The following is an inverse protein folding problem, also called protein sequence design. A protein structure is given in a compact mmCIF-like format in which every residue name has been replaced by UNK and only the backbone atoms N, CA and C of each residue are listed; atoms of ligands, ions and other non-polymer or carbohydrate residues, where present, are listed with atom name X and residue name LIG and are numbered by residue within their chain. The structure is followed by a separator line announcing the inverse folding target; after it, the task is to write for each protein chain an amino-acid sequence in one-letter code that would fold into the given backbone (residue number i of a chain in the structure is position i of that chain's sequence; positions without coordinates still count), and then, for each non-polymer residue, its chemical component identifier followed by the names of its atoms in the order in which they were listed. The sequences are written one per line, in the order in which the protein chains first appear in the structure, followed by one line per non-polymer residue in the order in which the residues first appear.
data_IF_977521863670
#
_entry.id   IF_977521863670
#
_cell.length_a   1.000
_cell.length_b   1.000
_cell.length_c   1.000
_cell.angle_alpha   90.00
_cell.angle_beta   90.00
_cell.angle_gamma   90.00
#
_symmetry.space_group_name_H-M   'P 1'
#
loop_
_entity.id
_entity.type
_entity.pdbx_description
1 polymer ?
#
# COMPACT_ATOMS: atom_id res chain seq x y z
N UNK A 1 30.93 9.51 35.25
CA UNK A 1 29.70 8.57 34.58
C UNK A 1 28.78 7.87 35.55
N UNK A 2 27.36 8.25 35.77
CA UNK A 2 26.61 8.14 36.74
C UNK A 2 26.58 6.32 36.12
N UNK A 3 26.48 5.33 37.13
CA UNK A 3 25.74 3.90 36.95
C UNK A 3 24.04 3.29 36.83
N UNK A 4 23.80 4.36 37.55
CA UNK A 4 22.31 4.10 38.08
C UNK A 4 21.35 5.04 36.92
N UNK A 5 21.99 5.80 35.86
CA UNK A 5 21.26 7.28 35.10
C UNK A 5 20.19 6.21 34.37
N UNK A 6 20.19 4.71 33.99
CA UNK A 6 19.59 4.22 33.35
C UNK A 6 18.43 4.07 34.32
N UNK A 7 18.38 4.27 35.39
CA UNK A 7 16.86 4.18 36.44
C UNK A 7 16.15 5.05 36.53
N UNK A 8 16.53 6.54 35.95
CA UNK A 8 15.92 7.68 35.66
C UNK A 8 14.51 7.57 35.45
N UNK A 9 14.46 6.92 34.18
CA UNK A 9 13.06 7.24 33.25
C UNK A 9 11.98 6.21 33.79
N UNK A 10 12.25 4.95 34.49
CA UNK A 10 11.75 3.86 35.35
C UNK A 10 11.20 5.01 36.56
N UNK A 11 11.80 5.36 37.23
CA UNK A 11 11.62 6.70 39.02
C UNK A 11 10.39 7.28 38.15
N UNK A 12 11.07 8.00 37.20
CA UNK A 12 9.84 9.16 36.49
C UNK A 12 8.49 8.48 36.16
N UNK A 13 8.29 7.47 35.97
CA UNK A 13 7.03 6.42 35.61
C UNK A 13 6.76 5.59 36.00
N UNK A 14 7.23 5.47 37.21
CA UNK A 14 7.06 4.47 38.57
C UNK A 14 7.31 3.48 37.81
N UNK A 15 7.94 2.57 37.24
CA UNK A 15 8.25 1.32 36.37
C UNK A 15 9.10 0.48 37.17
N UNK A 16 9.62 1.33 38.19
CA UNK A 16 10.54 0.70 38.71
C UNK A 16 10.18 -0.37 40.09
N UNK A 17 10.82 -1.99 40.18
CA UNK A 17 10.31 -2.46 41.21
C UNK A 17 11.01 -1.91 42.49
N UNK A 18 10.06 -1.81 43.43
CA UNK A 18 9.98 -1.62 44.81
C UNK A 18 11.65 -1.51 45.85
N UNK A 19 12.31 -2.74 45.12
CA UNK A 19 14.04 -2.75 45.51
C UNK A 19 14.88 -1.68 44.31
N UNK A 20 14.44 -1.53 43.06
CA UNK A 20 15.40 -0.77 42.34
C UNK A 20 15.16 0.93 42.93
N UNK A 21 13.89 1.17 43.35
CA UNK A 21 13.14 2.07 43.96
C UNK A 21 14.00 2.91 45.23
N UNK A 22 14.32 1.97 45.86
CA UNK A 22 14.93 2.13 46.92
C UNK A 22 16.60 2.22 46.67
N UNK A 23 17.15 1.49 46.03
CA UNK A 23 18.81 1.70 45.47
C UNK A 23 18.51 3.32 44.91
N UNK A 24 17.89 3.76 44.36
CA UNK A 24 17.80 4.87 43.44
C UNK A 24 17.71 6.31 44.30
N UNK A 25 16.44 5.54 45.25
CA UNK A 25 16.60 7.11 46.23
C UNK A 25 17.71 6.98 46.86
N UNK A 26 18.38 5.90 47.60
CA UNK A 26 19.53 6.02 48.26
C UNK A 26 20.95 6.89 47.16
N UNK A 27 20.60 6.71 46.03
CA UNK A 27 21.55 7.36 44.94
C UNK A 27 21.95 8.73 45.38
N UNK A 28 20.07 9.16 44.75
CA UNK A 28 20.02 10.57 45.00
C UNK A 28 20.11 11.43 45.86
N UNK A 29 20.52 10.49 47.22
CA UNK A 29 20.73 11.41 47.99
C UNK A 29 21.97 11.99 48.11
N UNK A 30 22.90 11.36 47.48
CA UNK A 30 24.39 11.21 47.02
C UNK A 30 24.81 11.75 45.99
N UNK A 31 24.09 11.91 44.78
CA UNK A 31 24.48 12.08 43.22
C UNK A 31 23.44 13.15 42.88
N UNK A 32 24.22 14.85 42.99
CA UNK A 32 23.92 16.09 42.36
C UNK A 32 23.08 15.98 41.03
N UNK A 33 24.45 14.87 39.89
CA UNK A 33 23.79 15.24 38.82
C UNK A 33 22.44 14.28 38.58
N UNK A 34 22.38 13.26 39.20
CA UNK A 34 20.93 12.49 38.64
C UNK A 34 20.29 13.60 39.33
N UNK A 35 20.34 14.07 40.68
CA UNK A 35 18.87 15.02 41.12
C UNK A 35 18.78 16.43 40.11
N UNK A 36 20.02 16.75 39.64
CA UNK A 36 19.51 18.14 38.49
C UNK A 36 19.08 17.35 36.95
N UNK A 37 19.12 16.20 36.54
CA UNK A 37 18.53 15.14 35.84
C UNK A 37 17.06 15.02 35.69
N UNK A 38 16.76 14.41 37.02
CA UNK A 38 15.19 14.25 37.05
C UNK A 38 14.19 15.61 37.65
N UNK A 39 14.70 16.51 38.20
CA UNK A 39 14.16 18.14 37.82
C UNK A 39 13.70 18.53 36.33
N UNK A 40 15.25 18.53 35.89
CA UNK A 40 14.82 18.67 34.34
C UNK A 40 13.81 17.81 33.56
N UNK A 41 14.28 16.53 33.80
CA UNK A 41 12.98 15.39 33.02
C UNK A 41 11.53 16.22 33.55
N UNK A 42 11.46 16.29 34.59
CA UNK A 42 9.90 16.25 35.70
C UNK A 42 9.32 17.99 35.02
N UNK A 43 10.26 19.03 35.23
CA UNK A 43 9.97 20.57 34.56
C UNK A 43 9.10 20.35 32.88
N UNK A 44 10.12 19.00 32.32
CA UNK A 44 9.89 19.18 30.89
C UNK A 44 8.50 18.57 30.71
N UNK A 45 7.90 17.70 31.27
CA UNK A 45 7.10 16.60 31.63
C UNK A 45 5.92 17.39 31.78
N UNK A 46 5.94 18.57 32.92
CA UNK A 46 5.31 19.52 32.96
C UNK A 46 5.27 20.98 32.18
N UNK A 47 5.71 20.71 31.46
CA UNK A 47 5.29 21.96 30.22
C UNK A 47 4.84 20.98 29.38
N UNK A 48 5.16 19.93 29.46
CA UNK A 48 3.99 18.66 28.29
C UNK A 48 2.60 18.37 28.59
N UNK A 49 2.81 18.66 29.99
CA UNK A 49 0.88 18.46 30.54
C UNK A 49 0.46 19.53 30.07
N UNK A 50 0.89 20.51 30.18
CA UNK A 50 -0.01 22.00 29.97
C UNK A 50 -0.25 22.28 28.50
N UNK A 51 0.11 21.71 27.55
CA UNK A 51 0.08 21.60 26.44
C UNK A 51 -1.26 21.11 25.31
N UNK A 52 -2.19 21.60 25.11
CA UNK A 52 -3.51 21.71 24.56
C UNK A 52 -2.91 21.38 23.05
N UNK A 53 -3.12 20.03 22.76
CA UNK A 53 -2.61 20.01 21.34
C UNK A 53 -3.61 21.00 20.35
N UNK A 54 -3.67 21.61 19.59
CA UNK A 54 -5.03 22.44 18.33
C UNK A 54 -5.63 20.71 18.31
N UNK A 55 -6.70 21.58 17.97
CA UNK A 55 -8.08 20.67 17.17
C UNK A 55 -7.61 20.32 16.08
N UNK A 56 -7.14 19.29 15.98
CA UNK A 56 -7.25 18.70 14.35
C UNK A 56 -8.57 18.83 13.77
N UNK A 57 -8.41 19.55 12.35
CA UNK A 57 -9.72 19.46 11.69
C UNK A 57 -9.15 18.52 10.59
N UNK A 58 -9.92 17.49 10.92
CA UNK A 58 -9.66 16.40 10.42
C UNK A 58 -10.50 16.18 9.19
N UNK A 59 -11.38 17.05 9.09
CA UNK A 59 -12.17 17.04 7.86
C UNK A 59 -13.24 15.90 7.99
N UNK A 60 -12.99 15.13 8.67
CA UNK A 60 -14.09 13.62 9.21
C UNK A 60 -14.52 13.96 10.68
N UNK A 61 -15.80 13.12 11.26
CA UNK A 61 -16.04 12.99 12.37
C UNK A 61 -15.97 11.76 12.58
N UNK A 62 -14.98 11.87 14.01
CA UNK A 62 -15.10 10.47 14.85
C UNK A 62 -16.01 10.01 15.58
N UNK A 63 -16.55 9.07 15.09
CA UNK A 63 -17.92 8.56 16.00
C UNK A 63 -17.03 7.46 16.74
N UNK A 64 -17.00 7.92 17.91
CA UNK A 64 -16.82 7.09 18.75
C UNK A 64 -18.20 5.63 18.96
N UNK A 65 -18.02 4.44 18.14
CA UNK A 65 -19.02 3.43 18.14
C UNK A 65 -19.29 3.36 19.79
N UNK A 66 -20.67 3.61 19.87
CA UNK A 66 -21.09 3.01 21.43
C UNK A 66 -20.76 1.76 21.50
N UNK A 67 -20.75 1.21 22.74
CA UNK A 67 -20.35 -0.11 23.03
C UNK A 67 -21.50 -0.82 22.55
N UNK A 68 -21.55 -2.01 21.59
CA UNK A 68 -22.87 -2.53 20.97
C UNK A 68 -23.65 -3.34 21.89
N UNK A 69 -24.87 -2.99 21.88
CA UNK A 69 -25.58 -3.98 22.54
C UNK A 69 -26.10 -5.07 22.17
N UNK A 70 -25.82 -6.12 23.61
CA UNK A 70 -25.47 -7.20 23.04
C UNK A 70 -26.61 -8.08 22.02
N UNK A 71 -25.63 -9.14 21.38
CA UNK A 71 -26.03 -9.52 19.93
C UNK A 71 -27.27 -10.24 20.36
N UNK A 72 -28.25 -10.17 20.48
CA UNK A 72 -29.73 -11.20 20.06
C UNK A 72 -29.13 -12.13 18.74
N UNK A 73 -28.74 -13.40 20.02
CA UNK A 73 -28.79 -14.41 18.96
C UNK A 73 -30.01 -15.02 18.71
N UNK A 74 -30.73 -14.68 17.51
CA UNK A 74 -31.39 -15.21 16.84
C UNK A 74 -31.68 -16.50 16.26
N UNK A 75 -32.33 -17.92 16.53
CA UNK A 75 -32.50 -19.23 16.57
C UNK A 75 -32.18 -19.54 14.85
N UNK A 76 -31.06 -20.03 14.58
CA UNK A 76 -30.59 -20.54 13.20
C UNK A 76 -31.78 -21.70 12.42
N UNK A 77 -33.07 -22.05 12.95
CA UNK A 77 -34.43 -22.38 12.85
C UNK A 77 -34.69 -22.18 11.14
N UNK A 78 -34.42 -20.31 11.46
CA UNK A 78 -36.01 -19.78 10.52
C UNK A 78 -35.40 -19.53 9.24
N UNK A 79 -33.63 -20.27 9.03
CA UNK A 79 -33.03 -19.71 7.60
C UNK A 79 -33.36 -21.06 6.55
N UNK A 80 -34.19 -21.82 6.59
CA UNK A 80 -34.41 -23.16 5.62
C UNK A 80 -35.62 -22.69 4.59
N UNK A 81 -36.23 -21.61 5.01
CA UNK A 81 -37.36 -21.51 3.55
C UNK A 81 -37.03 -20.65 2.74
N UNK A 82 -35.78 -19.67 2.65
CA UNK A 82 -34.69 -18.45 1.47
C UNK A 82 -34.43 -19.25 0.30
N UNK A 83 -34.16 -20.73 0.63
CA UNK A 83 -33.00 -21.11 -0.31
C UNK A 83 -33.68 -21.49 -1.78
N UNK A 84 -35.32 -21.69 -1.81
CA UNK A 84 -36.37 -22.14 -2.54
C UNK A 84 -36.16 -20.65 -3.68
N UNK A 85 -36.07 -19.64 -3.41
CA UNK A 85 -36.57 -18.38 -3.93
C UNK A 85 -35.09 -18.20 -4.88
N UNK A 86 -33.86 -17.97 -4.22
CA UNK A 86 -32.39 -17.94 -5.46
C UNK A 86 -32.83 -18.91 -6.57
N UNK A 87 -32.51 -20.38 -6.21
CA UNK A 87 -33.30 -21.16 -7.55
C UNK A 87 -33.73 -20.69 -8.95
N UNK A 88 -35.02 -19.76 -8.57
CA UNK A 88 -35.46 -19.66 -9.61
C UNK A 88 -34.83 -18.04 -10.50
N UNK A 89 -34.16 -17.19 -9.45
CA UNK A 89 -33.28 -15.84 -9.61
C UNK A 89 -32.25 -16.24 -10.91
N UNK A 90 -31.70 -17.00 -10.09
CA UNK A 90 -30.42 -17.81 -10.76
C UNK A 90 -30.80 -18.42 -12.34
N UNK A 91 -32.42 -19.20 -12.60
CA UNK A 91 -32.04 -19.37 -13.77
C UNK A 91 -32.62 -18.31 -14.54
N UNK A 92 -32.85 -17.42 -14.29
CA UNK A 92 -33.79 -16.25 -15.05
C UNK A 92 -32.55 -14.83 -15.66
N UNK A 93 -31.14 -15.37 -14.53
CA UNK A 93 -30.45 -14.74 -14.63
C UNK A 93 -29.05 -15.35 -15.83
N UNK A 94 -28.98 -16.63 -15.97
CA UNK A 94 -28.41 -17.33 -17.10
C UNK A 94 -29.28 -17.30 -18.72
N UNK A 95 -31.08 -17.41 -18.50
CA UNK A 95 -31.61 -17.21 -19.46
C UNK A 95 -30.97 -15.48 -20.12
N UNK A 96 -31.60 -14.70 -19.52
CA UNK A 96 -30.63 -13.69 -19.93
C UNK A 96 -29.37 -13.40 -20.54
N UNK A 97 -28.13 -14.08 -19.68
CA UNK A 97 -27.37 -13.56 -19.91
C UNK A 97 -26.88 -14.94 -21.64
N UNK A 98 -27.47 -15.63 -21.61
CA UNK A 98 -27.44 -16.91 -23.22
C UNK A 98 -28.19 -15.94 -23.96
N UNK A 99 -29.15 -14.78 -23.89
CA UNK A 99 -29.94 -13.91 -24.98
C UNK A 99 -29.08 -13.24 -25.01
N UNK A 100 -27.95 -12.75 -24.32
CA UNK A 100 -27.38 -11.57 -24.92
C UNK A 100 -25.82 -11.97 -25.43
N UNK A 101 -25.40 -13.03 -25.21
CA UNK A 101 -24.02 -13.44 -25.31
C UNK A 101 -24.37 -14.39 -27.16
N UNK A 102 -25.55 -14.26 -27.53
CA UNK A 102 -25.86 -15.07 -28.81
C UNK A 102 -25.20 -16.61 -28.85
N UNK A 103 -24.96 -17.57 -27.61
CA UNK A 103 -24.90 -18.39 -27.43
C UNK A 103 -25.68 -19.55 -28.21
N UNK A 104 -25.14 -20.37 -29.36
CA UNK A 104 -25.86 -21.68 -29.88
C UNK A 104 -25.43 -22.51 -29.44
N UNK A 105 -26.28 -23.53 -28.94
CA UNK A 105 -25.87 -25.14 -28.50
C UNK A 105 -26.80 -25.99 -29.19
N UNK A 106 -26.00 -26.81 -30.31
CA UNK A 106 -26.98 -27.65 -30.93
C UNK A 106 -25.89 -29.30 -29.97
N UNK A 107 -27.07 -30.02 -29.86
CA UNK A 107 -26.35 -31.35 -30.30
C UNK A 107 -27.56 -32.25 -30.68
N UNK A 108 -26.22 -32.88 -31.69
CA UNK A 108 -27.13 -33.57 -32.64
C UNK A 108 -26.21 -35.33 -32.83
N UNK A 109 -26.23 -35.97 -32.97
CA UNK A 109 -25.91 -37.29 -33.10
C UNK A 109 -24.32 -37.69 -33.88
N UNK A 110 -24.13 -36.29 -33.72
CA UNK A 110 -22.30 -36.10 -34.28
C UNK A 110 -21.60 -35.04 -32.85
N UNK A 111 -22.39 -34.48 -31.92
CA UNK A 111 -21.48 -34.23 -30.56
C UNK A 111 -22.52 -33.15 -30.27
N UNK A 112 -21.70 -32.81 -29.65
CA UNK A 112 -22.12 -30.81 -28.89
C UNK A 112 -21.26 -30.17 -29.17
N UNK A 113 -21.99 -29.23 -30.19
CA UNK A 113 -21.02 -27.94 -30.79
C UNK A 113 -22.12 -27.11 -29.86
N UNK A 114 -20.82 -26.03 -29.48
CA UNK A 114 -21.71 -24.85 -28.78
C UNK A 114 -20.70 -23.51 -29.55
N UNK A 115 -21.39 -22.62 -29.87
CA UNK A 115 -21.25 -21.52 -30.69
C UNK A 115 -21.32 -20.54 -30.21
N UNK A 116 -20.28 -20.04 -29.47
CA UNK A 116 -20.01 -18.27 -29.07
C UNK A 116 -19.21 -17.46 -30.19
N UNK A 117 -19.77 -16.24 -30.44
CA UNK A 117 -19.37 -15.42 -31.62
C UNK A 117 -19.98 -14.21 -31.41
N UNK A 118 -19.46 -13.41 -31.74
CA UNK A 118 -19.63 -11.81 -32.04
C UNK A 118 -18.56 -11.59 -33.45
N UNK A 119 -18.81 -12.27 -34.87
CA UNK A 119 -18.03 -11.87 -35.66
C UNK A 119 -17.79 -11.12 -36.41
N UNK A 120 -16.46 -10.47 -36.18
CA UNK A 120 -16.25 -9.02 -36.95
C UNK A 120 -16.32 -9.81 -38.60
N UNK A 121 -17.17 -8.95 -39.51
CA UNK A 121 -17.55 -9.45 -40.66
C UNK A 121 -15.94 -9.26 -41.63
N UNK A 122 -15.35 -10.51 -41.87
CA UNK A 122 -14.26 -10.42 -42.49
C UNK A 122 -13.85 -11.85 -42.89
N UNK A 123 -13.29 -12.50 -43.90
CA UNK A 123 -12.92 -13.90 -43.78
C UNK A 123 -13.82 -14.92 -44.87
N UNK A 124 -14.29 -15.19 -45.41
CA UNK A 124 -14.89 -16.42 -45.91
C UNK A 124 -13.73 -16.98 -46.56
N UNK A 125 -13.51 -18.48 -46.37
CA UNK A 125 -12.47 -19.09 -46.61
C UNK A 125 -12.92 -20.96 -47.03
N UNK A 126 -13.33 -21.10 -48.24
CA UNK A 126 -13.86 -22.06 -48.78
C UNK A 126 -14.30 -23.37 -48.04
N UNK A 127 -15.22 -24.63 -48.42
CA UNK A 127 -16.21 -25.22 -47.77
C UNK A 127 -14.28 -26.51 -48.91
N UNK A 128 -14.20 -27.39 -47.93
CA UNK A 128 -13.13 -28.75 -48.87
C UNK A 128 -14.01 -30.21 -47.93
N UNK A 129 -14.37 -31.06 -48.68
CA UNK A 129 -14.69 -32.68 -48.55
C UNK A 129 -13.94 -33.12 -47.66
N UNK A 130 -13.94 -34.07 -46.78
CA UNK A 130 -13.17 -35.56 -46.01
C UNK A 130 -12.01 -36.33 -46.78
N UNK A 131 -11.67 -37.12 -45.61
CA UNK A 131 -9.80 -37.07 -45.64
C UNK A 131 -9.57 -38.54 -46.25
N UNK A 132 -8.57 -38.87 -46.14
CA UNK A 132 -7.49 -39.74 -46.64
C UNK A 132 -6.42 -39.84 -45.86
N UNK A 133 -6.03 -41.54 -45.66
CA UNK A 133 -4.72 -41.66 -44.38
C UNK A 133 -3.20 -40.85 -44.81
N UNK A 134 -2.53 -40.63 -43.80
CA UNK A 134 -1.26 -41.58 -43.60
C UNK A 134 -0.47 -40.88 -42.07
N UNK A 135 -0.25 -41.72 -41.20
CA UNK A 135 0.96 -41.14 -40.12
C UNK A 135 2.15 -40.82 -40.90
N UNK A 136 3.16 -40.96 -39.91
CA UNK A 136 3.51 -40.30 -38.82
C UNK A 136 5.07 -39.74 -38.92
N UNK A 137 4.90 -38.77 -37.26
CA UNK A 137 6.09 -38.20 -36.80
C UNK A 137 6.21 -37.49 -35.88
N UNK A 138 6.83 -38.08 -34.89
CA UNK A 138 7.38 -36.63 -33.77
C UNK A 138 8.24 -35.77 -34.01
N UNK A 139 8.05 -34.46 -33.30
CA UNK A 139 9.09 -33.66 -33.12
C UNK A 139 9.04 -32.81 -32.09
N UNK A 140 10.41 -32.76 -31.54
CA UNK A 140 10.16 -32.39 -30.32
C UNK A 140 10.49 -30.11 -29.99
N UNK A 141 9.23 -29.65 -29.21
CA UNK A 141 9.49 -28.66 -29.01
C UNK A 141 10.38 -28.41 -27.57
N UNK A 142 11.84 -28.00 -27.70
CA UNK A 142 12.69 -27.61 -26.71
C UNK A 142 12.10 -25.79 -26.25
N UNK A 143 11.92 -26.14 -24.72
CA UNK A 143 11.33 -24.48 -23.43
C UNK A 143 12.34 -23.98 -23.26
N UNK A 144 12.94 -22.95 -23.72
CA UNK A 144 14.04 -22.53 -22.95
C UNK A 144 14.14 -21.62 -22.00
N UNK A 145 13.92 -21.47 -21.22
CA UNK A 145 13.84 -20.97 -19.80
C UNK A 145 14.98 -19.49 -20.38
N UNK A 146 14.05 -18.18 -20.03
CA UNK A 146 14.79 -16.82 -20.29
C UNK A 146 14.75 -16.35 -18.83
N UNK A 147 15.61 -16.29 -17.60
CA UNK A 147 16.09 -16.02 -16.41
C UNK A 147 17.36 -15.82 -16.14
N UNK A 148 17.68 -15.13 -16.66
CA UNK A 148 18.82 -14.47 -16.06
C UNK A 148 19.66 -12.77 -16.66
N UNK A 149 18.92 -12.17 -16.63
CA UNK A 149 19.64 -10.72 -16.66
C UNK A 149 18.81 -10.04 -16.54
N UNK A 150 19.16 -9.34 -14.56
CA UNK A 150 18.48 -8.36 -14.13
C UNK A 150 19.44 -8.24 -12.72
N UNK A 151 20.41 -7.73 -12.94
CA UNK A 151 21.45 -7.62 -12.16
C UNK A 151 22.59 -6.46 -12.28
N UNK A 152 22.53 -6.09 -13.81
CA UNK A 152 23.67 -5.55 -13.69
C UNK A 152 23.15 -3.73 -13.91
N UNK A 153 22.11 -3.40 -14.07
CA UNK A 153 21.08 -1.90 -14.10
C UNK A 153 21.70 -1.19 -13.17
N UNK A 154 22.06 -1.54 -11.65
CA UNK A 154 21.62 -0.45 -10.90
C UNK A 154 22.43 0.49 -10.35
N UNK A 155 24.52 0.29 -10.85
CA UNK A 155 25.37 0.70 -10.96
C UNK A 155 25.33 2.00 -11.40
N UNK A 156 25.25 1.66 -12.83
CA UNK A 156 25.12 2.47 -13.90
C UNK A 156 24.03 3.71 -13.91
N UNK A 157 23.07 3.72 -13.47
CA UNK A 157 22.20 4.68 -13.31
C UNK A 157 22.55 6.09 -11.98
N UNK A 158 23.32 5.79 -11.06
CA UNK A 158 23.58 6.43 -10.04
C UNK A 158 24.96 7.46 -10.55
N UNK A 159 25.77 6.59 -10.99
CA UNK A 159 27.12 7.38 -11.52
C UNK A 159 26.39 8.64 -12.55
N UNK A 160 25.25 8.19 -13.47
CA UNK A 160 24.87 9.11 -14.46
C UNK A 160 24.20 10.62 -14.03
N UNK A 161 23.48 10.09 -13.23
CA UNK A 161 22.98 10.96 -12.03
C UNK A 161 23.36 12.02 -11.19
N UNK A 162 24.41 11.77 -10.49
CA UNK A 162 25.74 12.22 -10.02
C UNK A 162 26.51 13.66 -11.12
N UNK A 163 26.52 13.03 -12.56
CA UNK A 163 27.08 13.74 -13.28
C UNK A 163 26.19 15.03 -13.62
N UNK A 164 24.55 14.89 -13.63
CA UNK A 164 23.58 15.38 -14.17
C UNK A 164 23.55 16.37 -13.29
N UNK A 165 23.27 15.73 -11.87
CA UNK A 165 23.55 17.01 -10.55
C UNK A 165 24.45 18.18 -10.38
N UNK A 166 26.22 17.74 -10.42
CA UNK A 166 27.05 18.35 -11.15
C UNK A 166 26.92 19.22 -11.79
N UNK A 167 26.43 19.11 -13.07
CA UNK A 167 25.90 20.02 -14.41
C UNK A 167 25.21 20.89 -13.96
N UNK A 168 24.23 20.73 -13.04
CA UNK A 168 23.00 21.58 -12.47
C UNK A 168 23.41 22.56 -11.64
N UNK A 169 24.47 21.90 -10.58
CA UNK A 169 24.95 23.05 -9.52
C UNK A 169 25.70 23.75 -10.01
N UNK A 170 26.42 23.54 -10.93
CA UNK A 170 27.59 24.84 -11.91
C UNK A 170 26.55 25.85 -12.68
N UNK A 171 25.15 25.66 -13.85
CA UNK A 171 24.36 26.06 -13.58
C UNK A 171 24.04 27.36 -13.36
N UNK A 172 23.10 26.73 -11.93
CA UNK A 172 22.78 27.45 -10.81
C UNK A 172 23.77 28.59 -10.25
N UNK A 173 25.25 28.09 -9.97
CA UNK A 173 26.23 28.81 -9.50
C UNK A 173 26.38 30.13 -10.47
N UNK A 174 26.36 29.67 -12.08
CA UNK A 174 26.46 30.70 -13.04
C UNK A 174 25.19 31.69 -13.04
N UNK A 175 23.93 31.27 -12.59
CA UNK A 175 22.65 31.61 -12.78
C UNK A 175 22.49 33.15 -11.21
N UNK A 176 22.86 32.46 -10.51
CA UNK A 176 23.45 33.33 -9.26
C UNK A 176 24.47 34.50 -9.26
N UNK A 177 25.87 34.64 -10.03
CA UNK A 177 26.84 34.92 -9.87
C UNK A 177 26.54 35.73 -11.53
N UNK A 178 25.53 35.61 -12.36
CA UNK A 178 25.11 36.59 -12.92
C UNK A 178 23.35 37.40 -12.59
N UNK A 179 23.23 37.08 -11.60
CA UNK A 179 22.20 37.63 -11.02
C UNK A 179 22.60 38.78 -10.25
N UNK A 180 23.96 38.92 -9.27
CA UNK A 180 24.48 39.87 -8.67
C UNK A 180 25.09 41.03 -9.44
N UNK A 181 25.33 40.85 -11.14
CA UNK A 181 25.35 41.91 -12.19
C UNK A 181 24.80 42.72 -12.83
N UNK A 182 23.24 42.77 -11.85
CA UNK A 182 22.89 44.14 -12.07
C UNK A 182 23.55 45.46 -11.71
N UNK A 183 23.96 46.39 -12.72
CA UNK A 183 24.27 47.47 -12.97
C UNK A 183 23.14 48.16 -12.10
N UNK A 184 23.58 48.53 -10.73
CA UNK A 184 22.64 49.32 -10.18
C UNK A 184 23.01 51.25 -11.04
N UNK A 185 22.13 51.27 -11.84
CA UNK A 185 21.94 52.72 -12.25
C UNK A 185 21.00 53.15 -11.42
N UNK A 186 21.35 53.86 -10.25
CA UNK A 186 21.33 54.73 -9.64
C UNK A 186 20.44 55.79 -10.36
N UNK A 187 19.63 55.70 -11.13
CA UNK A 187 18.87 56.95 -12.11
C UNK A 187 17.90 57.48 -10.84
N UNK A 188 18.08 58.87 -10.69
CA UNK A 188 17.32 59.39 -9.68
C UNK A 188 16.07 59.89 -10.26
N UNK A 189 14.74 58.50 -9.86
CA UNK A 189 13.57 58.74 -9.73
C UNK A 189 12.83 59.51 -8.58
N UNK A 190 11.74 59.79 -8.89
CA UNK A 190 10.94 60.24 -7.39
C UNK A 190 11.31 59.05 -5.95
N UNK A 191 11.71 59.77 -5.02
CA UNK A 191 11.95 58.89 -4.18
C UNK A 191 9.81 58.76 -3.72
N UNK A 192 10.14 57.44 -3.90
CA UNK A 192 8.67 57.06 -3.44
C UNK A 192 8.14 57.08 -2.47
N UNK A 193 7.19 57.45 -2.14
CA UNK A 193 6.44 57.86 -0.72
C UNK A 193 6.55 56.65 -0.27
N UNK A 194 6.42 56.29 1.51
CA UNK A 194 6.47 55.31 1.63
C UNK A 194 5.55 54.48 1.91
N UNK A 195 3.95 55.50 1.21
CA UNK A 195 2.79 54.70 1.21
C UNK A 195 2.76 53.95 0.04
N UNK A 196 3.57 54.35 -1.46
CA UNK A 196 3.68 53.76 -2.45
C UNK A 196 4.79 52.22 -2.02
N UNK A 197 5.61 52.49 -1.35
CA UNK A 197 6.60 51.41 -0.97
C UNK A 197 5.95 50.16 -0.60
N UNK A 198 4.65 50.34 0.37
CA UNK A 198 4.08 49.57 1.87
C UNK A 198 3.20 49.09 0.48
N UNK A 199 2.54 49.46 -0.52
CA UNK A 199 1.36 49.40 -1.37
C UNK A 199 2.35 48.01 -1.94
N UNK A 200 3.41 48.53 -2.49
CA UNK A 200 4.30 47.46 -3.86
C UNK A 200 4.75 46.41 -2.64
N UNK A 201 5.06 46.53 -1.56
CA UNK A 201 5.32 45.32 -0.75
C UNK A 201 4.13 44.13 -0.42
N UNK A 202 2.94 45.04 -0.41
CA UNK A 202 2.02 44.11 -0.44
C UNK A 202 1.51 43.52 -1.32
N UNK A 203 1.30 43.95 -2.39
CA UNK A 203 1.11 43.60 -4.01
C UNK A 203 2.24 42.00 -3.98
N UNK A 204 4.13 42.58 -3.41
CA UNK A 204 4.91 41.24 -3.77
C UNK A 204 4.62 40.11 -3.06
N UNK A 205 4.06 40.59 -1.60
CA UNK A 205 3.72 39.51 -0.95
C UNK A 205 2.36 38.47 -1.41
N UNK A 206 1.53 38.98 -1.30
CA UNK A 206 0.13 38.54 -2.07
C UNK A 206 0.48 37.58 -3.65
N UNK A 207 1.57 38.28 -4.40
CA UNK A 207 2.09 37.66 -5.55
C UNK A 207 2.80 36.54 -5.37
N UNK A 208 3.55 36.30 -3.93
CA UNK A 208 4.32 35.65 -3.43
C UNK A 208 3.83 34.20 -2.90
N UNK A 209 2.88 34.53 -2.13
CA UNK A 209 1.75 33.89 -1.18
C UNK A 209 1.12 32.83 -2.46
N UNK A 210 0.11 33.11 -3.10
CA UNK A 210 -0.27 32.49 -4.36
C UNK A 210 0.49 31.47 -5.50
N UNK A 211 1.97 31.66 -5.51
CA UNK A 211 2.68 31.13 -5.97
C UNK A 211 2.91 30.13 -5.26
N UNK A 212 3.25 30.31 -4.08
CA UNK A 212 3.77 29.74 -2.90
C UNK A 212 2.47 28.55 -2.88
N UNK A 213 1.19 28.82 -2.29
CA UNK A 213 -0.05 28.20 -2.75
C UNK A 213 -0.26 27.09 -3.80
N UNK A 214 0.26 27.74 -4.80
CA UNK A 214 0.60 27.13 -6.13
C UNK A 214 1.05 25.82 -6.41
N UNK A 215 2.47 26.17 -5.53
CA UNK A 215 3.75 24.86 -5.28
C UNK A 215 2.93 23.85 -4.46
N UNK A 216 2.64 24.30 -3.17
CA UNK A 216 2.36 23.63 -2.29
C UNK A 216 0.95 22.75 -2.88
N UNK A 217 -0.03 23.47 -3.92
CA UNK A 217 -0.86 22.43 -3.83
C UNK A 217 -0.15 21.03 -4.75
N UNK A 218 0.51 21.52 -5.93
CA UNK A 218 0.95 20.14 -6.66
C UNK A 218 1.92 19.46 -6.01
N UNK A 219 2.67 20.14 -4.96
CA UNK A 219 3.58 18.95 -3.56
C UNK A 219 2.69 17.81 -3.24
N UNK A 220 1.34 18.49 -2.86
CA UNK A 220 0.62 17.96 -2.23
C UNK A 220 -0.53 17.04 -2.89
N UNK A 221 -0.56 17.15 -3.93
CA UNK A 221 -0.91 16.27 -5.14
C UNK A 221 0.19 14.68 -5.79
N UNK A 222 1.22 15.29 -5.72
CA UNK A 222 2.53 13.95 -6.11
C UNK A 222 1.98 13.00 -4.46
N UNK A 223 2.38 13.57 -3.72
CA UNK A 223 2.48 12.82 -2.13
C UNK A 223 1.19 11.75 -2.19
N UNK A 224 0.13 12.81 -2.31
CA UNK A 224 -1.34 11.71 -2.25
C UNK A 224 -0.89 10.60 -3.29
N UNK A 225 -0.54 10.93 -4.44
CA UNK A 225 0.00 9.43 -5.91
C UNK A 225 0.51 8.70 -5.30
N UNK A 226 1.66 8.93 -4.29
CA UNK A 226 3.00 8.01 -4.17
C UNK A 226 2.71 7.31 -2.74
N UNK A 227 1.64 7.78 -2.15
CA UNK A 227 0.60 6.90 -1.00
C UNK A 227 -0.12 5.55 -2.14
N UNK A 228 -0.77 6.38 -2.35
CA UNK A 228 -2.26 5.52 -3.14
C UNK A 228 -0.83 4.15 -4.16
N UNK A 229 -0.06 4.68 -4.16
CA UNK A 229 0.71 3.46 -5.48
C UNK A 229 1.53 2.82 -3.93
N UNK A 230 1.91 3.26 -2.84
CA UNK A 230 2.40 2.12 -2.16
C UNK A 230 1.32 1.38 -1.40
N UNK A 231 0.04 2.14 -1.07
CA UNK A 231 -0.91 1.40 -0.77
C UNK A 231 -1.36 -0.24 -1.70
N UNK A 232 -1.62 0.56 -3.17
CA UNK A 232 -1.98 -0.46 -4.12
C UNK A 232 -0.36 -1.89 -4.19
N UNK A 233 0.61 -1.35 -4.10
CA UNK A 233 2.02 -2.56 -3.79
C UNK A 233 1.40 -3.16 -2.56
N UNK A 234 1.36 -2.73 -1.56
CA UNK A 234 1.50 -3.10 -0.64
C UNK A 234 -0.04 -4.65 -0.31
N UNK A 235 -1.13 -3.90 -0.80
CA UNK A 235 -2.44 -4.34 -0.73
C UNK A 235 -2.24 -6.02 -1.72
N UNK A 236 -1.21 -5.73 -2.89
CA UNK A 236 -0.81 -6.60 -3.49
C UNK A 236 0.40 -7.82 -3.12
N UNK A 237 1.22 -7.67 -2.33
CA UNK A 237 2.11 -8.19 -1.59
C UNK A 237 1.31 -9.13 -0.26
N UNK A 238 -0.19 -8.22 0.14
CA UNK A 238 -0.87 -9.03 1.26
C UNK A 238 -1.47 -10.08 0.90
N UNK A 239 -1.88 -10.00 -0.80
CA UNK A 239 -3.02 -10.74 -1.12
C UNK A 239 -1.65 -12.20 -2.09
N UNK A 240 -0.65 -11.47 -2.21
CA UNK A 240 0.08 -12.83 -2.27
C UNK A 240 0.68 -13.94 -1.41
N UNK A 241 1.09 -13.00 -0.08
CA UNK A 241 1.02 -13.75 0.90
C UNK A 241 0.16 -14.67 1.40
N UNK A 242 -1.16 -14.19 1.64
CA UNK A 242 -2.83 -15.15 1.57
C UNK A 242 -2.75 -16.34 0.98
N UNK A 243 -2.09 -15.94 -0.63
CA UNK A 243 -2.22 -17.33 -1.90
C UNK A 243 -1.69 -18.35 -1.19
N UNK A 244 -0.28 -18.07 -0.80
CA UNK A 244 0.68 -19.07 -0.53
C UNK A 244 0.23 -19.74 0.74
N UNK A 245 -0.45 -19.06 1.93
CA UNK A 245 -0.50 -19.85 3.03
C UNK A 245 -1.63 -20.98 2.88
N UNK A 246 -2.71 -20.23 1.94
CA UNK A 246 -3.56 -20.67 1.38
C UNK A 246 -3.07 -22.15 0.22
N UNK A 247 -2.37 -21.76 -0.43
CA UNK A 247 -1.47 -23.35 -1.25
C UNK A 247 -0.88 -24.76 -0.32
N UNK A 248 -0.27 -23.83 1.09
CA UNK A 248 0.72 -24.58 1.73
C UNK A 248 -0.55 -25.87 2.61
N UNK A 249 -1.90 -24.89 3.16
CA UNK A 249 -2.78 -25.47 4.04
C UNK A 249 -3.65 -26.96 3.06
N UNK A 250 -3.32 -26.17 1.47
CA UNK A 250 -3.90 -27.13 0.85
C UNK A 250 -3.61 -28.13 0.00
N UNK A 251 -1.84 -27.88 0.25
CA UNK A 251 -1.40 -28.87 0.01
C UNK A 251 -0.96 -30.08 1.29
N UNK A 252 -0.93 -29.42 2.00
CA UNK A 252 -0.90 -30.22 3.84
C UNK A 252 -2.27 -31.17 4.37
N UNK A 253 -3.30 -30.66 3.81
CA UNK A 253 -4.74 -31.37 3.52
C UNK A 253 -4.61 -32.24 2.19
N UNK A 254 -4.09 -31.73 1.23
CA UNK A 254 -3.84 -33.17 0.40
C UNK A 254 -3.09 -34.25 1.04
N UNK A 255 -2.11 -34.13 1.30
CA UNK A 255 -0.82 -35.34 2.13
C UNK A 255 -1.60 -35.85 3.58
N UNK A 256 -2.12 -35.42 4.10
CA UNK A 256 -3.07 -35.81 5.50
C UNK A 256 -4.08 -37.23 4.38
N UNK A 257 -4.91 -36.34 3.53
CA UNK A 257 -5.87 -36.94 2.77
C UNK A 257 -5.28 -38.83 2.31
N UNK A 258 -3.88 -38.34 1.97
CA UNK A 258 -3.01 -39.54 1.08
C UNK A 258 -2.83 -40.46 2.34
N UNK A 259 -2.28 -39.96 3.27
CA UNK A 259 -1.66 -40.67 4.37
C UNK A 259 -2.93 -41.68 4.89
N UNK A 260 -4.27 -41.20 4.82
CA UNK A 260 -5.09 -41.80 5.65
C UNK A 260 -5.75 -42.77 5.02
N UNK A 261 -5.91 -42.53 3.30
CA UNK A 261 -5.99 -43.58 2.49
C UNK A 261 -5.08 -44.85 2.58
N UNK A 262 -3.88 -44.62 2.31
CA UNK A 262 -2.83 -45.59 2.36
C UNK A 262 -2.65 -46.69 4.09
N UNK A 263 -3.06 -46.19 5.10
CA UNK A 263 -4.01 -46.30 6.13
C UNK A 263 -5.16 -47.03 6.23
N UNK A 264 -6.15 -47.05 5.37
CA UNK A 264 -7.10 -47.65 5.31
C UNK A 264 -6.88 -48.62 4.42
N UNK A 265 -5.90 -48.45 3.45
CA UNK A 265 -5.99 -49.59 2.29
C UNK A 265 -5.17 -50.90 3.07
N UNK A 266 -3.97 -50.34 4.07
CA UNK A 266 -3.16 -51.44 4.74
C UNK A 266 -4.33 -51.97 5.76
N UNK A 267 -5.01 -51.25 6.54
CA UNK A 267 -6.56 -52.41 7.59
C UNK A 267 -7.38 -53.42 6.67
N UNK A 268 -7.64 -52.49 5.43
CA UNK A 268 -8.76 -53.60 4.67
C UNK A 268 -7.89 -54.63 3.98
N UNK A 269 -6.25 -54.71 3.68
CA UNK A 269 -5.79 -56.21 3.37
C UNK A 269 -5.32 -56.90 5.00
N UNK A 270 -5.43 -56.66 6.52
CA UNK A 270 -5.51 -57.49 7.25
C UNK A 270 -6.74 -58.38 7.59
N UNK A 271 -7.60 -58.32 6.80
CA UNK A 271 -9.29 -58.69 7.19
C UNK A 271 -9.44 -60.07 6.30
N UNK A 272 -8.28 -60.26 5.01
CA UNK A 272 -8.50 -61.62 4.81
C UNK A 272 -7.69 -62.67 4.77
#
# INVERSE_FOLDING_TARGET
MCENKELIVGYLYDDLTEAERRSFDAHLVTCDECRVDLAGLGATRGHLAIWAPPEPDFGFRMIREAPAPPARVLPVGSRWMSAFGLAAAAVLVLAAATAIANLDVRYDSSGLVVRTGWSPRGGQVAQGRPPENVGPKAENVRVQAGVAASTQGATTTTNTDLERLDRRLRELERATTQSDRVPNQVAGGPRMSDADLLRRVREMVGAAESRQQTIVAQRLLQVVRDFDRQRQSDLAAIQQGLGTYQGMTNAEIAQQRDMLNQLYRVAARQEK
#
